data_IF_478481310245
#
_entry.id   IF_478481310245
#
_cell.length_a   1.000
_cell.length_b   1.000
_cell.length_c   1.000
_cell.angle_alpha   90.00
_cell.angle_beta   90.00
_cell.angle_gamma   90.00
#
_symmetry.space_group_name_H-M   'P 1'
#
loop_
_entity.id
_entity.type
_entity.pdbx_description
1 polymer ?
#
# COMPACT_ATOMS: atom_id res chain seq x y z
N UNK A 1 18.31 -6.33 10.54
CA UNK A 1 16.73 -7.02 9.65
C UNK A 1 15.99 -6.49 10.46
N UNK A 2 14.92 -5.87 9.08
CA UNK A 2 13.88 -4.58 9.77
C UNK A 2 12.67 -6.06 9.84
N UNK A 3 12.18 -5.62 10.41
CA UNK A 3 10.36 -6.34 11.19
C UNK A 3 9.57 -6.56 9.58
N UNK A 4 9.39 -7.75 9.58
CA UNK A 4 7.91 -7.67 8.77
C UNK A 4 6.66 -7.34 8.89
N UNK A 5 5.74 -6.56 8.44
CA UNK A 5 4.27 -6.22 9.51
C UNK A 5 3.65 -7.19 9.12
N UNK A 6 3.66 -8.49 8.82
CA UNK A 6 3.01 -9.45 8.56
C UNK A 6 3.32 -10.59 8.36
N UNK A 7 3.37 -11.45 7.81
CA UNK A 7 3.41 -13.59 7.58
C UNK A 7 2.59 -14.05 7.01
N UNK A 8 2.62 -14.35 6.02
CA UNK A 8 1.56 -15.12 5.34
C UNK A 8 0.76 -14.01 4.13
N UNK A 9 -0.65 -14.64 4.35
CA UNK A 9 -1.52 -14.15 3.05
C UNK A 9 -2.03 -12.45 3.67
N UNK A 10 -2.19 -11.36 2.90
CA UNK A 10 -2.55 -10.15 3.01
C UNK A 10 -3.71 -9.68 1.76
N UNK A 11 -4.99 -10.11 2.20
CA UNK A 11 -6.14 -9.37 1.15
C UNK A 11 -5.56 -8.24 0.85
N UNK A 12 -6.06 -7.74 -0.67
CA UNK A 12 -6.25 -6.62 -0.88
C UNK A 12 -7.54 -6.43 -1.07
N UNK A 13 -8.20 -5.81 -0.36
CA UNK A 13 -9.99 -5.64 -0.01
C UNK A 13 -10.63 -4.96 -0.63
N UNK A 14 -11.95 -5.77 -1.38
CA UNK A 14 -12.76 -4.86 -2.03
C UNK A 14 -13.36 -3.36 -1.09
N UNK A 15 -13.89 -2.56 -1.97
CA UNK A 15 -14.55 -1.79 -1.11
C UNK A 15 -16.18 -1.65 -1.86
N UNK A 16 -17.34 -2.25 -0.96
CA UNK A 16 -18.46 -2.34 -1.44
C UNK A 16 -19.59 -0.80 -1.59
N UNK A 17 -19.90 -0.59 -2.54
CA UNK A 17 -20.53 0.75 -2.70
C UNK A 17 -22.07 -0.07 -2.78
N UNK A 18 -23.05 1.52 -2.10
CA UNK A 18 -24.10 1.21 -2.27
C UNK A 18 -25.12 1.98 -3.71
N UNK A 19 -26.11 1.36 -4.11
CA UNK A 19 -26.84 1.56 -5.65
C UNK A 19 -26.37 3.33 -5.66
N UNK A 20 -26.48 4.07 -4.61
CA UNK A 20 -26.25 5.64 -4.43
C UNK A 20 -24.49 6.07 -4.62
N UNK A 21 -24.08 5.22 -4.91
CA UNK A 21 -22.51 5.00 -4.93
C UNK A 21 -21.16 5.26 -3.97
N UNK A 22 -21.94 5.52 -2.65
CA UNK A 22 -21.49 5.52 -1.32
C UNK A 22 -21.09 4.14 -0.73
N UNK A 23 -20.16 4.63 -0.06
CA UNK A 23 -19.67 3.48 0.83
C UNK A 23 -20.01 2.61 1.24
N UNK A 24 -20.49 1.43 1.12
CA UNK A 24 -21.08 0.44 2.15
C UNK A 24 -20.22 -0.19 3.37
N UNK A 25 -20.70 0.40 4.08
CA UNK A 25 -19.71 0.34 5.37
C UNK A 25 -20.15 -0.97 6.06
N UNK A 26 -21.25 -1.03 6.28
CA UNK A 26 -22.08 -2.67 6.73
C UNK A 26 -21.86 -3.80 6.22
N UNK A 27 -21.40 -4.17 4.77
CA UNK A 27 -21.23 -4.77 4.16
C UNK A 27 -19.42 -5.18 3.92
N UNK A 28 -18.38 -3.56 4.22
CA UNK A 28 -17.41 -3.94 4.68
C UNK A 28 -16.60 -4.17 5.56
N UNK A 29 -17.47 -3.99 6.64
CA UNK A 29 -17.06 -4.86 7.62
C UNK A 29 -17.52 -6.38 7.91
N UNK A 30 -18.91 -6.84 6.93
CA UNK A 30 -18.76 -8.44 7.03
C UNK A 30 -17.65 -8.77 6.12
N UNK A 31 -16.91 -7.94 5.25
CA UNK A 31 -16.17 -8.79 4.29
C UNK A 31 -14.64 -8.93 4.96
N UNK A 32 -14.41 -8.01 6.02
CA UNK A 32 -13.43 -7.61 6.81
C UNK A 32 -13.54 -8.70 7.76
N UNK A 33 -14.20 -9.24 8.72
CA UNK A 33 -14.99 -9.97 8.92
C UNK A 33 -14.84 -11.74 8.45
N UNK A 34 -15.09 -11.92 7.08
CA UNK A 34 -15.01 -13.00 6.28
C UNK A 34 -13.97 -13.05 6.14
N UNK A 35 -12.88 -12.28 5.81
CA UNK A 35 -11.20 -12.71 5.70
C UNK A 35 -11.05 -12.98 6.66
N UNK A 36 -10.96 -12.62 7.47
CA UNK A 36 -10.03 -12.82 9.06
C UNK A 36 -10.75 -14.43 9.60
N UNK A 37 -11.84 -14.40 9.54
CA UNK A 37 -12.35 -15.66 10.08
C UNK A 37 -11.76 -16.95 9.04
N UNK A 38 -11.60 -16.39 7.54
CA UNK A 38 -10.50 -17.46 6.65
C UNK A 38 -9.19 -17.63 6.86
N UNK A 39 -8.64 -16.69 7.79
CA UNK A 39 -7.39 -17.32 7.70
C UNK A 39 -6.27 -15.66 7.46
N UNK A 40 -6.62 -14.92 7.15
CA UNK A 40 -5.87 -13.64 6.25
C UNK A 40 -5.59 -13.08 7.37
N UNK A 41 -3.86 -12.82 7.37
CA UNK A 41 -2.71 -12.60 7.98
C UNK A 41 -2.86 -10.91 8.30
N UNK A 42 -3.36 -10.39 6.96
CA UNK A 42 -3.22 -8.47 6.94
C UNK A 42 -4.44 -8.37 5.91
N UNK A 43 -4.79 -7.13 6.40
CA UNK A 43 -5.76 -6.36 5.48
C UNK A 43 -5.20 -4.79 4.29
N UNK A 44 -5.32 -5.26 3.21
CA UNK A 44 -4.93 -3.73 2.49
C UNK A 44 -6.17 -3.23 1.85
N UNK A 45 -6.54 -2.55 2.76
CA UNK A 45 -7.74 -1.45 2.18
C UNK A 45 -6.85 -0.17 1.20
N UNK A 46 -8.00 0.15 0.71
CA UNK A 46 -8.06 1.14 0.02
C UNK A 46 -6.63 1.06 -1.28
N UNK A 47 -6.58 -0.13 -1.61
CA UNK A 47 -5.89 -0.30 -2.50
C UNK A 47 -6.30 -0.38 -3.95
N UNK A 48 -5.32 -1.30 -5.32
CA UNK A 48 -6.07 -1.31 -6.25
C UNK A 48 -7.46 -2.00 -6.66
N UNK A 49 -7.53 -3.20 -5.68
CA UNK A 49 -8.73 -4.02 -5.91
C UNK A 49 -9.51 -3.48 -4.84
N UNK A 50 -9.45 -2.51 -4.41
CA UNK A 50 -10.20 -1.38 -3.25
C UNK A 50 -10.91 0.37 -3.72
N UNK A 51 -10.63 0.29 -5.33
CA UNK A 51 -11.01 1.29 -6.20
C UNK A 51 -10.90 2.60 -5.34
N UNK A 52 -9.27 2.35 -4.80
CA UNK A 52 -9.01 4.14 -4.46
C UNK A 52 -9.15 4.93 -5.51
N UNK A 53 -8.60 4.37 -6.89
CA UNK A 53 -8.82 5.76 -7.49
C UNK A 53 -10.38 6.28 -8.32
N UNK A 54 -11.24 5.65 -7.89
CA UNK A 54 -12.63 6.04 -7.91
C UNK A 54 -13.33 6.80 -6.67
N UNK A 55 -12.84 6.65 -5.49
CA UNK A 55 -13.02 7.45 -4.63
C UNK A 55 -11.95 9.39 -4.13
N UNK A 56 -12.78 9.70 -3.48
CA UNK A 56 -12.07 11.29 -2.93
C UNK A 56 -10.96 10.67 -2.22
N UNK A 57 -10.05 11.57 -1.66
CA UNK A 57 -9.34 11.10 -0.61
C UNK A 57 -10.16 11.47 0.51
N UNK A 58 -10.62 12.01 1.25
CA UNK A 58 -11.28 11.84 2.05
C UNK A 58 -12.47 10.34 2.39
N UNK A 59 -12.72 10.10 1.13
CA UNK A 59 -13.44 8.75 1.30
C UNK A 59 -12.71 8.03 1.38
N UNK A 60 -11.35 7.46 1.10
CA UNK A 60 -10.44 7.02 1.16
C UNK A 60 -9.89 6.47 2.59
N UNK A 61 -9.75 8.04 3.53
CA UNK A 61 -8.82 7.97 4.73
C UNK A 61 -10.66 7.73 5.95
N UNK A 62 -11.81 7.55 5.14
CA UNK A 62 -12.90 7.40 6.46
C UNK A 62 -13.20 5.59 5.67
N UNK A 63 -12.75 5.06 4.79
CA UNK A 63 -12.96 3.98 4.68
C UNK A 63 -11.26 3.08 5.35
N UNK A 64 -10.68 3.43 5.35
CA UNK A 64 -8.79 3.15 6.72
C UNK A 64 -9.34 3.29 7.95
N UNK A 65 -9.92 4.60 8.41
CA UNK A 65 -10.68 4.47 9.52
C UNK A 65 -11.40 3.44 10.41
N UNK A 66 -12.44 3.75 8.91
CA UNK A 66 -13.51 2.67 9.65
C UNK A 66 -12.99 0.73 9.46
N UNK A 67 -12.39 0.29 8.37
CA UNK A 67 -11.58 -0.42 8.82
C UNK A 67 -10.33 -0.77 9.75
N UNK A 68 -9.74 0.42 10.46
CA UNK A 68 -9.06 0.04 11.35
C UNK A 68 -9.46 0.06 12.56
N UNK A 69 -10.73 0.09 12.81
CA UNK A 69 -11.54 0.44 14.11
C UNK A 69 -12.31 -0.91 13.84
N UNK A 70 -12.85 -1.45 12.84
CA UNK A 70 -13.84 -2.57 13.36
C UNK A 70 -12.99 -3.83 12.92
N UNK A 71 -11.46 -3.44 12.53
CA UNK A 71 -10.17 -4.87 12.61
C UNK A 71 -9.68 -4.91 14.33
N UNK A 72 -10.01 -3.83 14.92
CA UNK A 72 -9.37 -3.83 16.07
C UNK A 72 -8.35 -4.48 16.96
N UNK A 73 -7.26 -4.71 15.76
CA UNK A 73 -5.91 -5.14 16.13
C UNK A 73 -6.09 -6.51 16.14
N UNK A 74 -7.23 -7.49 15.17
CA UNK A 74 -7.00 -8.89 14.94
C UNK A 74 -6.20 -8.95 14.08
N UNK A 75 -5.84 -8.43 13.04
CA UNK A 75 -4.82 -8.19 12.07
C UNK A 75 -4.49 -6.91 11.54
N UNK A 76 -3.15 -6.93 11.14
CA UNK A 76 -2.46 -5.51 10.64
C UNK A 76 -3.01 -5.22 9.51
N UNK A 77 -3.58 -4.17 9.29
CA UNK A 77 -4.60 -2.89 8.19
C UNK A 77 -3.39 -2.01 7.84
N UNK A 78 -3.18 -2.31 6.00
CA UNK A 78 -2.29 -1.38 5.34
C UNK A 78 -3.14 -0.95 4.24
N UNK A 79 -3.19 0.54 4.45
CA UNK A 79 -3.59 1.40 3.53
C UNK A 79 -2.86 1.96 2.66
N UNK A 80 -3.54 1.93 1.13
CA UNK A 80 -3.33 2.22 -0.26
C UNK A 80 -2.92 3.52 0.00
N UNK A 81 -1.94 4.51 -0.09
CA UNK A 81 -1.42 5.99 0.28
C UNK A 81 -0.89 6.27 -0.85
N UNK A 82 -0.49 5.68 -2.33
CA UNK A 82 0.61 5.97 -3.38
C UNK A 82 -0.44 7.55 -4.50
N UNK A 83 0.37 7.80 -4.57
CA UNK A 83 -0.24 9.29 -5.36
C UNK A 83 0.78 9.46 -7.00
N UNK A 84 0.51 9.90 -7.98
CA UNK A 84 1.32 10.22 -8.82
C UNK A 84 2.41 11.55 -8.67
N UNK A 85 0.90 12.33 -7.94
CA UNK A 85 1.30 13.52 -7.55
C UNK A 85 1.84 13.44 -5.91
N UNK A 86 3.04 14.17 -5.32
CA UNK A 86 3.69 13.58 -4.27
C UNK A 86 3.59 14.16 -2.99
N UNK A 87 3.02 15.32 -3.28
CA UNK A 87 1.84 15.90 -2.36
C UNK A 87 0.70 15.69 -1.81
N UNK A 88 0.03 14.61 -2.59
CA UNK A 88 -0.80 13.99 -2.81
C UNK A 88 -0.39 12.62 -1.73
N UNK A 89 0.38 12.00 -2.61
CA UNK A 89 1.03 10.76 -1.36
C UNK A 89 1.18 11.30 0.13
N UNK A 90 1.85 12.24 0.07
CA UNK A 90 2.43 12.75 1.57
C UNK A 90 1.32 12.74 2.48
N UNK A 91 0.43 13.72 1.96
CA UNK A 91 -1.28 13.59 2.55
C UNK A 91 -2.11 12.66 2.88
N UNK A 92 -1.83 11.57 2.16
CA UNK A 92 -2.24 10.08 2.15
C UNK A 92 -1.56 9.28 3.25
N UNK A 93 -0.38 9.62 3.01
CA UNK A 93 0.47 8.51 3.71
C UNK A 93 0.42 9.27 5.47
N UNK A 94 0.21 10.21 5.66
CA UNK A 94 -0.13 10.91 6.85
C UNK A 94 -1.28 10.89 7.54
N UNK A 95 -2.34 10.94 6.94
CA UNK A 95 -3.64 11.24 7.22
C UNK A 95 -4.11 9.48 7.82
N UNK A 96 -3.30 8.23 6.65
CA UNK A 96 -3.59 6.77 6.94
C UNK A 96 -2.64 6.32 8.52
N UNK A 97 -2.13 7.33 8.55
CA UNK A 97 -0.95 6.85 10.02
C UNK A 97 -1.89 7.37 10.67
N UNK A 98 -2.47 8.68 10.81
CA UNK A 98 -3.29 9.18 11.82
C UNK A 98 -4.73 8.55 12.22
N UNK A 99 -4.75 8.31 11.09
CA UNK A 99 -6.04 6.88 11.01
C UNK A 99 -5.85 5.43 11.78
N UNK A 100 -4.70 5.24 12.22
CA UNK A 100 -4.06 4.40 12.92
C UNK A 100 -4.04 3.16 12.02
N UNK A 101 -3.74 3.32 10.52
CA UNK A 101 -2.97 1.89 9.51
C UNK A 101 -1.71 1.28 10.10
N UNK A 102 -1.22 0.20 10.23
CA UNK A 102 -0.18 -0.30 10.77
C UNK A 102 0.80 -0.10 9.62
N UNK A 103 0.42 0.36 8.69
CA UNK A 103 1.34 0.46 7.50
C UNK A 103 0.77 0.71 6.09
N UNK A 104 1.81 1.05 5.06
CA UNK A 104 1.52 1.99 3.92
C UNK A 104 1.73 0.73 2.72
N UNK A 105 0.68 0.96 1.79
CA UNK A 105 1.23 0.42 0.18
C UNK A 105 1.40 1.54 -0.55
N UNK A 106 2.31 1.71 -0.72
CA UNK A 106 2.44 2.72 -1.91
C UNK A 106 3.39 2.58 -3.37
N UNK A 107 2.52 2.57 -4.02
CA UNK A 107 2.04 2.48 -5.82
C UNK A 107 3.40 3.26 -6.07
N UNK A 108 4.12 2.82 -7.06
CA UNK A 108 5.20 4.15 -7.97
C UNK A 108 4.10 5.06 -8.68
N UNK A 109 4.56 6.34 -8.47
CA UNK A 109 3.98 7.34 -9.56
C UNK A 109 3.34 6.73 -11.01
N UNK A 110 2.33 7.12 -11.18
CA UNK A 110 1.82 6.16 -12.85
C UNK A 110 1.10 7.67 -13.62
N UNK A 111 1.27 6.94 -14.68
CA UNK A 111 1.09 8.16 -16.09
C UNK A 111 2.29 8.87 -15.98
N UNK A 112 2.91 10.02 -15.31
CA UNK A 112 3.83 10.91 -15.76
C UNK A 112 5.47 10.04 -15.36
N UNK A 113 5.76 8.74 -15.75
CA UNK A 113 6.52 7.89 -16.29
C UNK A 113 8.00 8.36 -15.42
N UNK A 114 8.16 8.30 -14.03
CA UNK A 114 9.13 8.37 -13.26
C UNK A 114 10.56 7.89 -13.91
N UNK A 115 11.54 8.51 -13.43
CA UNK A 115 13.01 7.83 -13.89
C UNK A 115 13.22 7.30 -12.35
N UNK A 116 14.25 6.15 -12.58
CA UNK A 116 14.73 5.58 -11.42
C UNK A 116 15.31 6.63 -10.43
N UNK A 117 15.77 8.09 -10.41
CA UNK A 117 16.26 8.72 -9.29
C UNK A 117 14.81 9.85 -8.78
N UNK A 118 14.01 9.76 -9.58
CA UNK A 118 12.53 10.01 -9.57
C UNK A 118 12.14 9.37 -8.36
N UNK A 119 12.37 7.75 -8.93
CA UNK A 119 11.24 7.10 -7.90
C UNK A 119 12.27 6.80 -6.01
N UNK A 120 13.57 7.09 -6.22
CA UNK A 120 14.48 7.32 -5.20
C UNK A 120 13.95 8.25 -4.22
N UNK A 121 13.93 9.88 -4.50
CA UNK A 121 13.58 10.88 -4.09
C UNK A 121 11.99 10.65 -3.89
N UNK A 122 10.73 10.17 -4.82
CA UNK A 122 9.61 9.96 -4.15
C UNK A 122 9.32 9.32 -2.94
N UNK A 123 9.82 8.38 -2.76
CA UNK A 123 10.27 7.06 -2.06
C UNK A 123 10.84 7.15 -0.55
N UNK A 124 11.56 8.29 -0.56
CA UNK A 124 12.66 9.10 0.56
C UNK A 124 11.51 10.17 0.93
N UNK A 125 11.30 10.73 -0.02
CA UNK A 125 10.52 12.13 0.78
C UNK A 125 8.83 11.54 1.37
N UNK A 126 8.15 10.50 0.82
CA UNK A 126 7.43 9.92 1.53
C UNK A 126 7.56 8.83 2.70
N UNK A 127 8.86 8.01 2.74
CA UNK A 127 9.00 7.61 3.59
C UNK A 127 9.66 7.95 5.02
N UNK A 128 10.20 9.43 4.92
CA UNK A 128 10.59 10.53 5.83
C UNK A 128 9.25 11.40 6.21
N UNK A 129 8.19 10.98 5.87
CA UNK A 129 7.07 11.80 6.48
C UNK A 129 6.37 10.81 7.54
N UNK A 130 6.49 9.50 8.07
CA UNK A 130 5.76 8.88 8.71
C UNK A 130 6.68 8.18 9.23
N UNK A 131 6.43 7.47 10.73
CA UNK A 131 6.71 6.64 11.07
C UNK A 131 6.43 5.21 10.79
N UNK A 132 4.85 4.77 10.42
CA UNK A 132 5.07 3.14 10.14
C UNK A 132 5.41 2.63 9.20
N UNK A 133 5.50 1.41 8.98
CA UNK A 133 6.20 0.50 7.95
C UNK A 133 5.35 0.75 6.21
N UNK A 134 6.30 1.10 5.51
CA UNK A 134 5.83 1.11 3.95
C UNK A 134 6.81 0.06 3.06
N UNK A 135 5.39 -0.32 2.53
CA UNK A 135 5.40 -1.51 1.33
C UNK A 135 5.43 -0.92 0.08
N UNK A 136 6.40 -0.91 -0.71
CA UNK A 136 6.69 -0.54 -2.31
C UNK A 136 5.97 -1.11 -2.82
N UNK A 137 4.71 -0.43 -4.17
CA UNK A 137 4.24 -1.63 -4.78
C UNK A 137 4.62 -1.32 -6.32
N UNK A 138 5.35 -2.14 -6.75
CA UNK A 138 5.44 -1.87 -8.35
C UNK A 138 4.60 -3.19 -9.05
N UNK A 139 3.93 -2.41 -10.18
CA UNK A 139 2.72 -2.74 -10.92
C UNK A 139 3.19 -2.13 -12.65
N UNK A 140 4.14 -2.47 -13.14
CA UNK A 140 4.41 -1.88 -14.59
C UNK A 140 3.33 -2.06 -15.50
N UNK A 141 2.68 -2.82 -15.72
CA UNK A 141 1.37 -2.78 -16.71
C UNK A 141 0.28 -1.81 -15.92
N UNK A 142 -0.02 -1.32 -14.94
CA UNK A 142 -1.35 0.07 -13.98
C UNK A 142 -0.14 1.30 -14.38
N UNK A 143 0.79 1.24 -14.53
CA UNK A 143 1.89 2.77 -14.31
C UNK A 143 2.42 3.16 -15.05
N UNK A 144 2.95 2.17 -16.01
CA UNK A 144 3.75 2.72 -17.26
C UNK A 144 5.21 3.10 -16.28
N UNK A 145 5.70 2.64 -15.06
CA UNK A 145 6.93 2.40 -14.56
C UNK A 145 7.02 1.29 -13.89
N UNK A 146 8.40 0.80 -14.14
CA UNK A 146 9.04 -0.39 -13.52
C UNK A 146 10.34 0.04 -12.37
N UNK A 147 9.87 -0.02 -11.16
CA UNK A 147 11.26 0.18 -10.77
C UNK A 147 11.99 -1.13 -10.75
N UNK A 148 13.47 -0.72 -11.02
CA UNK A 148 14.20 -2.01 -10.98
C UNK A 148 14.92 -2.56 -9.86
N UNK A 149 15.46 -3.68 -9.52
CA UNK A 149 15.66 -4.49 -8.39
C UNK A 149 16.50 -3.65 -7.53
N UNK A 150 17.84 -2.77 -8.32
CA UNK A 150 18.81 -2.15 -7.64
C UNK A 150 17.75 -1.03 -7.11
N UNK A 151 17.20 -0.32 -7.42
CA UNK A 151 16.43 0.97 -7.50
C UNK A 151 15.96 0.69 -6.22
N UNK A 152 15.24 -0.95 -6.34
CA UNK A 152 14.04 -0.85 -4.98
C UNK A 152 14.99 -1.04 -3.67
N UNK A 153 16.03 -1.77 -4.07
CA UNK A 153 17.05 -2.36 -2.77
C UNK A 153 17.92 -1.33 -2.61
N UNK A 154 18.59 0.23 -3.19
CA UNK A 154 18.89 1.23 -2.64
C UNK A 154 17.90 1.92 -1.79
N UNK A 155 16.74 1.82 -1.99
CA UNK A 155 15.65 2.33 -1.27
C UNK A 155 15.20 2.08 -0.22
N UNK A 156 15.35 0.87 -0.11
CA UNK A 156 15.21 -0.09 1.19
C UNK A 156 16.48 0.09 1.84
N UNK A 157 17.83 0.31 1.63
CA UNK A 157 18.47 0.35 2.39
C UNK A 157 18.79 1.74 2.70
N UNK A 158 18.03 2.95 2.06
CA UNK A 158 18.59 4.13 2.36
C UNK A 158 17.24 4.71 3.41
N UNK A 159 16.07 4.41 3.26
CA UNK A 159 15.06 4.60 4.47
C UNK A 159 14.41 3.79 5.04
N UNK A 160 14.58 3.68 6.68
CA UNK A 160 14.18 2.66 7.38
C UNK A 160 12.91 2.36 7.57
N UNK A 161 12.31 3.03 7.47
CA UNK A 161 10.72 2.17 7.49
C UNK A 161 10.25 1.36 6.29
N UNK A 162 10.99 2.03 4.82
CA UNK A 162 10.68 1.40 3.52
C UNK A 162 11.25 -0.40 4.09
N UNK A 163 9.89 -1.40 4.00
CA UNK A 163 10.70 -2.67 4.53
C UNK A 163 10.35 -3.55 3.48
N UNK A 164 9.79 -3.49 2.95
CA UNK A 164 9.09 -4.84 1.90
C UNK A 164 8.87 -4.01 0.22
N UNK A 165 8.64 -5.13 -0.34
CA UNK A 165 8.06 -4.41 -2.10
C UNK A 165 6.84 -5.65 -1.92
N UNK A 166 5.89 -4.94 -2.78
CA UNK A 166 5.13 -5.97 -3.72
C UNK A 166 5.37 -5.60 -5.28
N UNK A 167 5.76 -6.89 -5.89
CA UNK A 167 6.37 -7.07 -7.00
C UNK A 167 5.15 -7.61 -8.01
N UNK A 168 4.53 -6.67 -8.48
CA UNK A 168 3.31 -7.23 -9.27
C UNK A 168 3.79 -6.72 -11.16
N UNK A 169 5.32 -6.96 -11.04
CA UNK A 169 5.52 -6.98 -12.76
C UNK A 169 5.59 -7.71 -13.37
N UNK A 170 4.72 -8.93 -13.51
CA UNK A 170 4.59 -10.66 -13.96
C UNK A 170 6.05 -10.86 -14.75
N UNK A 171 7.35 -10.79 -13.93
CA UNK A 171 8.58 -10.90 -14.41
C UNK A 171 9.05 -11.18 -13.20
N UNK A 172 9.12 -13.26 -13.70
CA UNK A 172 9.38 -14.10 -12.08
C UNK A 172 11.09 -13.60 -12.38
N UNK A 173 12.07 -13.32 -12.94
CA UNK A 173 13.26 -12.93 -12.97
C UNK A 173 14.05 -11.47 -12.32
N UNK A 174 12.86 -11.22 -12.94
CA UNK A 174 12.55 -9.29 -11.84
C UNK A 174 13.06 -10.06 -10.70
N UNK A 175 11.84 -10.65 -9.98
CA UNK A 175 11.43 -11.46 -8.49
C UNK A 175 12.83 -11.82 -7.80
N UNK A 176 13.13 -12.56 -8.62
CA UNK A 176 14.55 -13.44 -7.87
C UNK A 176 15.25 -12.57 -8.65
N UNK A 177 15.92 -11.60 -8.80
CA UNK A 177 17.15 -10.46 -9.08
C UNK A 177 17.17 -9.71 -7.53
N UNK A 178 15.34 -9.48 -7.41
CA UNK A 178 15.40 -8.37 -6.15
C UNK A 178 15.71 -9.19 -5.13
N UNK A 179 15.57 -10.29 -4.93
CA UNK A 179 15.48 -11.20 -3.95
C UNK A 179 16.94 -11.43 -3.60
N UNK A 180 17.81 -11.87 -4.77
CA UNK A 180 18.95 -11.97 -4.31
C UNK A 180 19.94 -10.84 -3.91
N UNK A 181 19.18 -9.48 -4.50
CA UNK A 181 19.99 -8.69 -4.16
C UNK A 181 19.47 -7.85 -2.58
N UNK A 182 18.80 -8.40 -2.17
CA UNK A 182 17.98 -8.46 -1.16
C UNK A 182 18.33 -8.82 0.59
N UNK A 183 19.50 -9.85 0.43
CA UNK A 183 19.89 -10.34 0.94
C UNK A 183 21.33 -9.76 1.21
#
# INVERSE_FOLDING_TARGET
>A
RKMSIFTGAGVALVTPFKEDLSVDYDQLEKFIDFQIDNGTDSIVICGTSGEASTMSHDEQIEVVSACVSHVNGRVPVIAGAGANCTDEALNLAKRSEKAGADGLLVVTPYYNKATQKGLEEYYTTVGNSVDIPIIMYNVPGRTGTNIQPATAVKIAKSVDNIVAIKEASGDIGQVATLAALAD
#
